data_IF_618595099057
#
_entry.id   IF_618595099057
#
_cell.length_a   1.000
_cell.length_b   1.000
_cell.length_c   1.000
_cell.angle_alpha   90.00
_cell.angle_beta   90.00
_cell.angle_gamma   90.00
#
_symmetry.space_group_name_H-M   'P 1'
#
loop_
_entity.id
_entity.type
_entity.pdbx_description
1 polymer ?
#
# COMPACT_ATOMS: atom_id res chain seq x y z
N UNK A 1 -3.11 14.97 -9.92
CA UNK A 1 -4.29 15.06 -8.97
C UNK A 1 -5.39 13.85 -9.21
N UNK A 2 -5.51 12.70 -8.73
CA UNK A 2 -6.58 11.80 -8.90
C UNK A 2 -8.02 11.90 -8.42
N UNK A 3 -8.91 11.51 -8.68
CA UNK A 3 -10.07 11.43 -8.08
C UNK A 3 -10.75 11.20 -6.67
N UNK A 4 -9.28 9.82 -6.39
CA UNK A 4 -9.53 9.44 -5.55
C UNK A 4 -8.68 10.40 -4.29
N UNK A 5 -7.74 10.61 -4.64
CA UNK A 5 -7.01 11.89 -3.64
C UNK A 5 -8.05 12.88 -3.16
N UNK A 6 -8.37 13.55 -4.41
CA UNK A 6 -9.46 14.51 -3.97
C UNK A 6 -10.58 13.63 -2.64
N UNK A 7 -11.09 12.77 -3.07
CA UNK A 7 -12.13 12.85 -2.17
C UNK A 7 -11.32 12.41 -0.68
N UNK A 8 -10.42 11.58 -0.61
CA UNK A 8 -9.76 11.48 0.76
C UNK A 8 -9.67 12.69 1.00
N UNK A 9 -8.56 13.94 0.39
CA UNK A 9 -9.21 15.50 1.02
C UNK A 9 -10.15 15.59 1.99
N UNK A 10 -11.16 15.75 0.94
CA UNK A 10 -12.65 16.10 1.37
C UNK A 10 -13.09 15.48 2.77
N UNK A 11 -12.75 14.05 2.56
CA UNK A 11 -13.65 13.39 3.89
C UNK A 11 -12.21 13.26 4.97
N UNK A 12 -11.19 13.76 4.82
CA UNK A 12 -10.27 14.43 6.05
C UNK A 12 -10.62 15.34 6.57
N UNK A 13 -11.46 16.69 5.79
CA UNK A 13 -11.56 18.05 6.09
C UNK A 13 -13.29 17.81 6.93
N UNK A 14 -13.32 16.80 6.45
CA UNK A 14 -15.33 16.27 7.66
C UNK A 14 -14.79 15.36 8.48
N UNK A 15 -13.95 15.21 8.88
CA UNK A 15 -13.92 14.10 10.38
C UNK A 15 -13.61 12.61 9.70
N UNK A 16 -13.34 12.65 8.39
CA UNK A 16 -12.97 11.36 8.03
C UNK A 16 -14.74 10.61 7.57
N UNK A 17 -15.83 11.34 7.89
CA UNK A 17 -17.36 10.99 7.86
C UNK A 17 -17.82 11.92 6.61
N UNK A 18 -18.21 11.46 5.03
CA UNK A 18 -18.77 11.98 4.03
C UNK A 18 -19.87 11.62 3.56
N UNK A 19 -20.74 12.17 2.79
CA UNK A 19 -22.08 11.73 2.10
C UNK A 19 -21.89 11.75 0.27
N UNK A 20 -22.23 11.13 0.08
CA UNK A 20 -22.59 11.10 -1.57
C UNK A 20 -23.17 12.46 -1.87
N UNK A 21 -23.41 13.19 -1.39
CA UNK A 21 -24.53 14.69 -1.37
C UNK A 21 -23.38 15.60 -1.85
N UNK A 22 -22.57 15.28 -0.49
CA UNK A 22 -21.49 15.92 -1.02
C UNK A 22 -20.06 15.72 -1.63
N UNK A 23 -20.28 14.81 -1.48
CA UNK A 23 -19.07 14.39 -3.13
C UNK A 23 -19.62 14.94 -4.36
N UNK A 24 -20.86 14.96 -4.81
CA UNK A 24 -21.79 15.20 -5.75
C UNK A 24 -21.33 17.18 -6.12
N UNK A 25 -21.55 17.60 -4.64
CA UNK A 25 -21.79 19.24 -4.48
C UNK A 25 -20.30 19.83 -5.17
N UNK A 26 -19.06 19.09 -4.77
CA UNK A 26 -17.95 19.31 -4.99
C UNK A 26 -17.52 18.83 -6.79
N UNK A 27 -17.73 17.60 -6.86
CA UNK A 27 -17.90 17.29 -8.26
C UNK A 27 -18.33 18.60 -9.38
N UNK A 28 -19.39 18.81 -8.91
CA UNK A 28 -20.04 19.87 -9.76
C UNK A 28 -19.55 21.09 -9.72
N UNK A 29 -18.25 21.43 -8.83
CA UNK A 29 -17.97 22.78 -8.20
C UNK A 29 -16.55 22.89 -9.48
N UNK A 30 -16.04 21.88 -9.80
CA UNK A 30 -14.73 22.12 -10.48
C UNK A 30 -13.95 20.27 -10.52
N UNK A 31 -14.46 19.39 -9.85
CA UNK A 31 -13.71 18.02 -10.46
C UNK A 31 -13.81 17.99 -11.69
N UNK A 32 -12.97 17.20 -12.82
CA UNK A 32 -12.53 16.43 -13.62
C UNK A 32 -14.66 16.02 -14.07
N UNK A 33 -14.97 15.77 -15.08
CA UNK A 33 -16.27 15.22 -15.10
C UNK A 33 -16.54 13.80 -15.27
N UNK A 34 -16.92 13.72 -13.81
CA UNK A 34 -16.87 12.26 -13.39
C UNK A 34 -18.65 12.65 -12.99
N UNK A 35 -19.32 11.52 -14.37
CA UNK A 35 -20.47 11.18 -14.02
C UNK A 35 -21.23 10.86 -12.81
N UNK A 36 -22.66 10.88 -12.37
CA UNK A 36 -22.71 10.08 -11.23
C UNK A 36 -22.70 8.75 -11.20
N UNK A 37 -23.15 8.49 -12.47
CA UNK A 37 -22.43 6.71 -12.23
C UNK A 37 -21.72 6.09 -12.19
N UNK A 38 -20.30 7.21 -12.77
CA UNK A 38 -18.84 6.97 -12.64
C UNK A 38 -18.58 7.08 -10.86
N UNK A 39 -19.03 8.07 -10.40
CA UNK A 39 -18.93 8.41 -8.92
C UNK A 39 -18.92 7.29 -8.08
N UNK A 40 -21.04 6.40 -8.51
CA UNK A 40 -20.85 5.40 -7.99
C UNK A 40 -19.45 3.97 -8.07
N UNK A 41 -19.25 3.90 -9.81
CA UNK A 41 -18.12 2.99 -9.81
C UNK A 41 -16.98 3.05 -9.04
N UNK A 42 -16.74 4.27 -8.52
CA UNK A 42 -15.47 4.36 -7.90
C UNK A 42 -15.75 4.59 -6.70
N UNK A 43 -16.71 4.70 -5.71
CA UNK A 43 -16.84 4.71 -4.56
C UNK A 43 -16.92 2.63 -4.16
N UNK A 44 -17.73 1.97 -5.20
CA UNK A 44 -18.24 0.31 -4.92
C UNK A 44 -16.50 0.09 -5.14
N UNK A 45 -15.44 0.79 -6.01
CA UNK A 45 -14.24 0.11 -6.00
C UNK A 45 -13.21 0.80 -4.86
N UNK A 46 -13.87 1.60 -4.30
CA UNK A 46 -12.87 2.31 -2.81
C UNK A 46 -13.29 1.62 -1.64
N UNK A 47 -14.64 1.04 -1.75
CA UNK A 47 -14.98 -0.38 -0.93
C UNK A 47 -14.38 -1.49 -0.80
N UNK A 48 -13.98 -2.02 -2.43
CA UNK A 48 -13.76 -2.92 -2.21
C UNK A 48 -12.03 -3.05 -2.40
N UNK A 49 -11.63 -2.00 -2.85
CA UNK A 49 -9.73 -1.18 -2.38
C UNK A 49 -9.87 -1.24 -0.46
N UNK A 50 -10.87 -1.57 0.20
CA UNK A 50 -10.74 -1.13 1.81
C UNK A 50 -10.83 0.08 2.20
N UNK A 51 -10.52 1.20 1.17
CA UNK A 51 -10.19 2.61 1.54
C UNK A 51 -11.01 3.18 2.13
N UNK A 52 -12.47 3.02 1.99
CA UNK A 52 -13.59 3.73 2.89
C UNK A 52 -14.41 2.67 3.05
N UNK A 53 -15.00 2.57 4.57
CA UNK A 53 -16.35 1.41 4.47
C UNK A 53 -17.22 2.70 4.73
N UNK A 54 -18.44 1.66 4.41
CA UNK A 54 -19.96 1.86 4.24
C UNK A 54 -20.80 1.98 5.57
N UNK A 55 -20.72 3.08 6.20
CA UNK A 55 -21.51 3.22 7.31
C UNK A 55 -23.15 3.12 7.24
N UNK A 56 -23.39 3.93 6.22
CA UNK A 56 -25.25 3.86 6.14
C UNK A 56 -25.45 3.92 4.70
N UNK A 57 -27.00 4.29 4.39
CA UNK A 57 -27.24 5.01 3.02
C UNK A 57 -26.31 5.78 2.43
N UNK A 58 -25.86 5.98 1.61
CA UNK A 58 -25.39 7.29 1.04
C UNK A 58 -23.81 8.11 2.00
N UNK A 59 -23.57 7.29 3.30
CA UNK A 59 -22.86 7.45 3.80
C UNK A 59 -21.74 6.94 4.21
N UNK A 60 -20.09 7.49 3.83
CA UNK A 60 -19.00 6.38 3.90
C UNK A 60 -18.34 7.62 5.18
N UNK A 61 -17.05 6.78 5.77
CA UNK A 61 -16.34 6.88 6.98
C UNK A 61 -14.72 6.13 5.79
N UNK A 62 -13.58 7.42 5.67
CA UNK A 62 -12.49 6.74 5.79
C UNK A 62 -12.19 5.43 6.60
N UNK A 63 -11.24 4.52 5.90
CA UNK A 63 -10.71 3.70 6.81
C UNK A 63 -10.09 3.91 7.33
N UNK A 64 -9.92 4.89 8.02
CA UNK A 64 -8.48 5.44 8.83
C UNK A 64 -7.96 4.19 10.03
N UNK A 65 -8.77 3.31 10.13
CA UNK A 65 -7.87 1.77 10.72
C UNK A 65 -7.30 1.16 9.83
N UNK A 66 -6.82 1.53 8.32
CA UNK A 66 -6.30 0.92 7.05
C UNK A 66 -4.67 1.48 8.17
N UNK A 67 -4.32 0.50 9.11
CA UNK A 67 -3.11 0.25 9.15
C UNK A 67 -2.70 -0.67 7.92
N UNK A 68 -1.41 0.07 7.25
CA UNK A 68 -0.76 0.00 6.14
C UNK A 68 -0.69 -1.32 5.90
N UNK A 69 -1.23 -1.97 5.31
CA UNK A 69 -0.72 -3.56 4.93
C UNK A 69 -0.03 -4.16 4.91
N UNK A 70 1.05 -4.53 5.54
CA UNK A 70 2.34 -5.03 5.49
C UNK A 70 2.25 -6.22 4.24
N UNK A 71 2.27 -5.38 3.06
CA UNK A 71 2.33 -5.78 1.84
C UNK A 71 3.90 -6.34 1.53
N UNK A 72 4.53 -7.16 1.47
CA UNK A 72 5.55 -8.03 1.17
C UNK A 72 5.59 -8.63 -0.41
N UNK A 73 5.79 -8.01 -1.08
CA UNK A 73 6.14 -8.14 -2.59
C UNK A 73 7.59 -8.32 -3.09
N UNK A 74 8.49 -9.44 -3.15
CA UNK A 74 9.83 -9.51 -3.55
C UNK A 74 9.82 -9.39 -4.91
N UNK A 75 10.82 -8.88 -5.45
CA UNK A 75 11.56 -8.01 -6.89
C UNK A 75 11.84 -9.90 -7.30
N UNK A 76 11.88 -9.55 -8.43
CA UNK A 76 13.01 -10.84 -9.58
C UNK A 76 14.27 -11.05 -9.29
N UNK A 77 14.52 -9.75 -8.47
CA UNK A 77 16.73 -10.21 -8.18
C UNK A 77 16.04 -10.87 -7.07
N UNK A 78 15.77 -10.72 -5.84
CA UNK A 78 15.39 -11.36 -4.45
C UNK A 78 14.51 -12.27 -4.91
N UNK A 79 14.04 -13.22 -5.78
CA UNK A 79 13.61 -14.48 -5.98
C UNK A 79 14.67 -15.26 -6.91
N UNK A 80 15.43 -14.29 -7.64
CA UNK A 80 16.73 -14.78 -8.73
C UNK A 80 17.85 -15.46 -7.28
N UNK A 81 17.89 -14.18 -6.39
CA UNK A 81 19.11 -14.67 -5.35
C UNK A 81 18.82 -15.68 -4.23
N UNK A 82 17.00 -15.86 -3.96
CA UNK A 82 16.74 -16.94 -3.15
C UNK A 82 17.16 -18.28 -3.87
N UNK A 83 17.01 -18.12 -5.15
CA UNK A 83 17.04 -19.68 -5.51
C UNK A 83 18.60 -20.20 -5.75
N UNK A 84 19.44 -19.22 -5.92
CA UNK A 84 21.20 -19.68 -5.99
C UNK A 84 21.44 -19.66 -4.70
N UNK A 85 21.17 -19.00 -3.26
CA UNK A 85 21.42 -19.54 -2.15
C UNK A 85 20.64 -21.25 -1.88
N UNK A 86 19.89 -21.64 -2.19
CA UNK A 86 18.63 -22.29 -1.78
C UNK A 86 19.29 -23.42 -2.54
N UNK A 87 20.08 -23.75 -3.76
CA UNK A 87 20.68 -24.50 -4.25
C UNK A 87 22.27 -24.52 -4.19
N UNK A 88 22.90 -23.69 -3.42
CA UNK A 88 23.66 -23.98 -2.69
C UNK A 88 24.05 -24.25 -1.51
N UNK A 89 23.39 -23.79 -0.62
CA UNK A 89 23.40 -23.94 0.35
C UNK A 89 22.06 -24.36 1.00
N UNK A 90 21.45 -25.38 1.11
CA UNK A 90 20.22 -26.18 1.12
C UNK A 90 19.33 -25.85 2.89
N UNK A 91 20.57 -26.40 3.43
CA UNK A 91 20.16 -26.51 4.95
C UNK A 91 20.54 -25.41 5.68
N UNK A 92 21.01 -23.90 5.42
CA UNK A 92 21.37 -22.72 6.05
C UNK A 92 19.73 -21.98 6.22
N UNK A 93 19.67 -21.61 6.96
CA UNK A 93 18.39 -20.30 7.61
C UNK A 93 19.41 -19.17 7.06
N UNK A 94 18.51 -18.41 6.64
CA UNK A 94 18.76 -17.47 5.94
C UNK A 94 17.53 -16.34 5.52
N UNK A 95 17.44 -14.79 5.59
CA UNK A 95 16.43 -13.87 5.45
C UNK A 95 17.29 -12.89 3.86
N UNK A 96 16.17 -13.04 2.92
CA UNK A 96 16.28 -11.63 1.76
C UNK A 96 15.59 -10.88 2.54
N UNK A 97 15.42 -9.33 2.25
CA UNK A 97 14.65 -8.48 2.42
C UNK A 97 15.44 -6.60 2.00
N UNK A 98 14.25 -6.02 1.95
CA UNK A 98 14.94 -4.92 1.58
C UNK A 98 14.38 -3.72 2.75
N UNK A 99 14.81 -2.57 2.89
CA UNK A 99 14.21 -1.53 4.27
C UNK A 99 12.75 -0.87 3.26
N UNK A 100 12.70 -0.99 1.83
CA UNK A 100 11.80 -0.41 1.40
C UNK A 100 10.15 -1.03 1.99
N UNK A 101 10.92 -2.20 2.17
CA UNK A 101 9.55 -2.90 2.74
C UNK A 101 9.01 -2.74 3.78
N UNK A 102 9.11 -1.82 5.09
CA UNK A 102 9.00 -1.19 5.89
C UNK A 102 8.71 0.36 5.63
N UNK A 103 9.55 0.68 4.43
CA UNK A 103 8.89 2.45 3.87
C UNK A 103 7.43 3.11 4.58
N UNK A 104 6.18 2.23 4.43
CA UNK A 104 4.77 2.67 5.58
C UNK A 104 5.21 2.97 6.95
N UNK A 105 6.35 2.64 7.50
CA UNK A 105 6.15 2.73 8.64
C UNK A 105 7.60 3.49 8.99
N UNK A 106 8.76 3.85 8.29
CA UNK A 106 9.43 5.01 8.64
C UNK A 106 9.37 6.29 8.70
N UNK A 107 9.47 6.82 9.67
CA UNK A 107 9.39 8.20 9.69
C UNK A 107 10.30 8.87 8.49
N UNK A 108 11.54 8.46 8.17
CA UNK A 108 12.37 8.69 7.01
C UNK A 108 12.88 7.62 6.48
N UNK A 109 12.18 7.51 5.45
CA UNK A 109 12.23 6.61 4.18
C UNK A 109 14.09 6.73 3.52
N UNK A 110 14.52 5.91 3.53
CA UNK A 110 16.36 6.38 3.48
C UNK A 110 15.80 5.60 1.46
N UNK A 111 16.58 6.96 0.68
CA UNK A 111 16.45 6.37 -0.68
C UNK A 111 17.35 5.24 -1.04
N UNK A 112 17.14 3.44 -0.17
CA UNK A 112 18.38 3.08 -0.36
C UNK A 112 17.63 2.10 -1.04
N UNK A 113 18.05 1.71 -1.98
CA UNK A 113 17.73 0.04 -2.62
C UNK A 113 18.90 -0.69 -2.07
N UNK A 114 18.87 -0.77 -1.09
CA UNK A 114 19.96 -2.37 -0.55
C UNK A 114 19.42 -3.05 -0.48
N UNK A 115 19.51 -4.11 -1.10
CA UNK A 115 18.85 -6.15 -1.22
C UNK A 115 19.88 -6.60 0.24
N UNK A 116 18.98 -7.19 1.96
CA UNK A 116 20.22 -7.16 2.72
C UNK A 116 19.75 -8.82 2.26
N UNK A 117 20.72 -10.05 3.16
CA UNK A 117 20.57 -10.94 3.21
C UNK A 117 21.36 -11.31 4.50
N UNK A 118 20.53 -11.65 5.26
CA UNK A 118 21.09 -12.10 6.76
C UNK A 118 20.91 -13.60 6.66
N UNK A 119 22.27 -14.62 7.18
CA UNK A 119 22.65 -16.05 7.24
C UNK A 119 22.81 -15.76 8.78
N UNK A 120 23.07 -17.54 9.03
CA UNK A 120 23.59 -17.82 9.72
C UNK A 120 25.02 -17.67 10.36
N UNK A 121 25.95 -17.54 11.04
CA UNK A 121 26.83 -17.36 11.53
C UNK A 121 27.87 -17.85 10.87
N UNK A 122 27.81 -19.21 10.88
CA UNK A 122 28.50 -20.18 10.55
C UNK A 122 28.64 -20.17 8.91
N UNK A 123 27.29 -20.17 8.23
CA UNK A 123 27.18 -19.71 6.95
C UNK A 123 28.21 -18.51 6.22
N UNK A 124 28.23 -17.69 6.97
CA UNK A 124 28.57 -16.19 6.50
C UNK A 124 29.74 -16.29 5.72
N UNK A 125 30.75 -16.44 5.24
CA UNK A 125 31.99 -16.87 5.06
C UNK A 125 31.57 -17.72 3.88
N UNK A 126 31.05 -18.54 3.96
CA UNK A 126 30.59 -19.31 2.43
C UNK A 126 29.51 -18.66 1.61
N UNK A 127 28.77 -18.34 1.85
CA UNK A 127 27.24 -17.19 1.25
C UNK A 127 28.11 -15.88 0.60
N UNK A 128 29.24 -15.31 0.98
CA UNK A 128 29.70 -14.03 0.51
C UNK A 128 31.10 -14.19 0.04
N UNK A 129 31.69 -14.96 0.46
CA UNK A 129 32.91 -15.47 -0.22
C UNK A 129 32.76 -16.09 -1.64
#
# INVERSE_FOLDING_TARGET
MTAVNQIIDIAKKQDGIFTRKDLLNVVRSGMKNISEGSLVVLLNRMIAENKIIRVSYGKYKLNEDLKHEFLYEPNEFMLSLNKHIKEKFPFIDYCIWQPSVFASMMLHVPAVRTTLVDVEREAMESVFM
#
